data_IF_190270334883
#
_entry.id   IF_190270334883
#
_cell.length_a   1.000
_cell.length_b   1.000
_cell.length_c   1.000
_cell.angle_alpha   90.00
_cell.angle_beta   90.00
_cell.angle_gamma   90.00
#
_symmetry.space_group_name_H-M   'P 1'
#
loop_
_entity.id
_entity.type
_entity.pdbx_description
1 polymer ?
#
# COMPACT_ATOMS: atom_id res chain seq x y z
N UNK A 1 -25.31 -6.50 3.92
CA UNK A 1 -24.07 -5.92 4.57
C UNK A 1 -23.12 -5.85 3.35
N UNK A 2 -22.25 -5.10 3.57
CA UNK A 2 -21.04 -4.53 2.27
C UNK A 2 -19.89 -5.90 2.21
N UNK A 3 -19.76 -6.24 1.28
CA UNK A 3 -18.70 -7.59 0.81
C UNK A 3 -17.71 -6.90 1.25
N UNK A 4 -16.51 -8.20 1.75
CA UNK A 4 -14.66 -8.10 2.16
C UNK A 4 -13.92 -7.46 1.18
N UNK A 5 -14.87 -7.73 -0.06
CA UNK A 5 -14.28 -6.70 -0.72
C UNK A 5 -14.76 -5.01 -0.89
N UNK A 6 -15.59 -4.69 -0.67
CA UNK A 6 -16.43 -3.11 -1.02
C UNK A 6 -15.54 -3.00 0.38
N UNK A 7 -15.55 -3.38 1.75
CA UNK A 7 -15.09 -2.68 3.03
C UNK A 7 -13.75 -2.54 3.52
N UNK A 8 -12.83 -3.71 2.22
CA UNK A 8 -11.26 -3.51 1.96
C UNK A 8 -11.24 -2.07 1.74
N UNK A 9 -11.96 -1.68 0.19
CA UNK A 9 -11.07 -0.48 -0.62
C UNK A 9 -11.87 0.24 0.43
N UNK A 10 -13.23 0.59 1.12
CA UNK A 10 -13.63 1.94 1.54
C UNK A 10 -12.21 2.09 2.84
N UNK A 11 -11.93 1.00 3.58
CA UNK A 11 -11.28 1.18 4.87
C UNK A 11 -9.50 1.49 3.97
N UNK A 12 -8.76 1.18 2.70
CA UNK A 12 -7.71 1.95 2.12
C UNK A 12 -7.80 2.72 1.65
N UNK A 13 -8.95 3.59 1.10
CA UNK A 13 -9.34 4.53 0.70
C UNK A 13 -9.44 6.19 1.58
N UNK A 14 -8.29 6.25 1.75
CA UNK A 14 -7.55 7.24 2.95
C UNK A 14 -6.57 7.43 3.15
N UNK A 15 -6.36 8.87 3.81
CA UNK A 15 -4.90 9.28 4.18
C UNK A 15 -4.42 8.63 5.64
N UNK A 16 -3.49 8.38 5.87
CA UNK A 16 -2.92 8.09 6.93
C UNK A 16 -1.04 8.37 7.17
N UNK A 17 -1.39 8.77 8.64
CA UNK A 17 0.13 9.47 9.09
C UNK A 17 0.29 8.79 10.34
N UNK A 18 1.86 8.41 10.75
CA UNK A 18 2.52 7.80 11.66
C UNK A 18 2.85 8.78 12.78
N UNK A 19 2.79 10.19 12.72
CA UNK A 19 2.88 11.31 13.50
C UNK A 19 2.81 11.23 15.06
N UNK A 20 2.40 10.48 15.70
CA UNK A 20 2.13 10.11 16.87
C UNK A 20 3.34 9.48 17.17
N UNK A 21 3.35 8.14 16.97
CA UNK A 21 4.50 7.45 16.60
C UNK A 21 5.90 7.97 16.46
N UNK A 22 6.25 8.61 16.19
CA UNK A 22 7.59 9.55 15.18
C UNK A 22 7.48 10.65 16.05
N UNK A 23 6.85 11.16 17.01
CA UNK A 23 7.06 12.32 17.73
C UNK A 23 7.16 11.42 18.89
N UNK A 24 6.86 10.39 19.45
CA UNK A 24 7.30 10.07 20.99
C UNK A 24 8.40 8.96 21.08
N UNK A 25 9.09 9.06 19.75
CA UNK A 25 10.11 7.81 19.35
C UNK A 25 10.86 8.06 18.96
N UNK A 26 11.71 9.62 18.82
CA UNK A 26 12.98 10.43 18.04
C UNK A 26 14.32 9.51 18.05
N UNK A 27 15.06 8.77 17.40
CA UNK A 27 14.32 9.10 16.28
C UNK A 27 14.66 8.12 15.51
N UNK A 28 13.94 7.21 15.94
CA UNK A 28 13.50 5.39 15.57
C UNK A 28 12.39 5.70 14.49
N UNK A 29 11.63 6.36 14.10
CA UNK A 29 11.00 6.39 13.06
C UNK A 29 10.43 7.96 12.11
N UNK A 30 10.93 7.39 10.92
CA UNK A 30 10.56 8.81 10.57
C UNK A 30 9.14 9.09 10.19
N UNK A 31 8.93 10.50 10.39
CA UNK A 31 7.12 10.76 10.18
C UNK A 31 6.52 10.27 8.45
N UNK A 32 5.83 9.35 8.16
CA UNK A 32 6.01 9.22 7.31
C UNK A 32 4.34 9.41 6.48
N UNK A 33 3.97 9.88 5.42
CA UNK A 33 2.18 10.23 4.97
C UNK A 33 1.87 8.81 4.22
N UNK A 34 0.95 8.11 4.06
CA UNK A 34 0.61 7.01 3.34
C UNK A 34 -1.17 7.43 2.99
N UNK A 35 -0.99 7.29 1.42
CA UNK A 35 -2.17 7.87 0.99
C UNK A 35 -2.63 6.58 0.25
N UNK A 36 -3.72 6.52 -0.16
CA UNK A 36 -4.36 5.34 -1.30
C UNK A 36 -6.20 6.28 -1.88
N UNK A 37 -5.77 6.79 -2.84
CA UNK A 37 -6.99 7.26 -3.34
C UNK A 37 -7.75 6.07 -4.84
N UNK A 38 -8.96 6.21 -5.37
CA UNK A 38 -8.91 5.33 -6.36
C UNK A 38 -9.24 5.75 -7.71
N UNK A 39 -8.47 4.82 -8.71
CA UNK A 39 -8.10 5.18 -10.10
C UNK A 39 -9.42 4.81 -10.92
N UNK A 40 -10.74 5.22 -10.59
CA UNK A 40 -11.88 4.81 -12.04
C UNK A 40 -11.76 4.29 -13.04
N UNK A 41 -11.24 5.21 -14.02
CA UNK A 41 -9.85 4.79 -15.16
C UNK A 41 -9.78 3.03 -15.51
N UNK A 42 -8.92 2.64 -14.19
CA UNK A 42 -8.68 1.52 -14.00
C UNK A 42 -9.59 0.03 -13.82
N UNK A 43 -8.57 -1.42 -13.82
CA UNK A 43 -9.94 -2.21 -13.15
C UNK A 43 -10.80 -1.85 -11.78
N UNK A 44 -11.89 -2.63 -11.06
CA UNK A 44 -12.23 -2.10 -10.35
C UNK A 44 -11.39 -2.59 -9.35
N UNK A 45 -11.04 -1.92 -8.36
CA UNK A 45 -10.33 -2.18 -6.96
C UNK A 45 -9.00 -1.68 -6.81
N UNK A 46 -8.73 -1.16 -8.18
CA UNK A 46 -7.57 -0.13 -8.39
C UNK A 46 -7.44 1.37 -7.45
N UNK A 47 -6.32 1.44 -6.87
CA UNK A 47 -5.90 2.15 -6.15
C UNK A 47 -4.56 2.82 -6.38
N UNK A 48 -4.45 4.50 -6.35
CA UNK A 48 -3.02 5.14 -6.09
C UNK A 48 -2.26 4.88 -4.74
N UNK A 49 -1.65 4.04 -4.48
CA UNK A 49 -0.71 4.78 -3.11
C UNK A 49 0.52 5.81 -3.45
N UNK A 50 0.51 5.98 -2.28
CA UNK A 50 2.01 7.43 -2.02
C UNK A 50 1.92 7.08 -1.09
N UNK A 51 3.62 7.31 -0.82
CA UNK A 51 4.16 7.20 0.24
C UNK A 51 5.31 8.03 0.34
N UNK A 52 5.21 9.20 1.16
CA UNK A 52 6.36 9.90 1.64
C UNK A 52 6.56 10.52 2.91
N UNK A 53 7.34 11.25 2.79
CA UNK A 53 7.93 11.78 3.95
C UNK A 53 7.39 13.13 4.33
N UNK A 54 6.54 13.32 5.59
CA UNK A 54 5.97 14.75 6.03
C UNK A 54 6.84 15.94 5.61
N UNK A 55 7.86 15.58 5.75
CA UNK A 55 9.21 16.32 5.63
C UNK A 55 8.96 17.13 3.65
N UNK A 56 8.68 16.72 3.56
CA UNK A 56 8.80 16.86 1.94
C UNK A 56 7.81 15.86 0.52
N UNK A 57 6.34 15.79 0.99
CA UNK A 57 5.51 15.05 0.94
C UNK A 57 5.29 15.57 -0.99
N UNK A 58 6.21 16.14 -1.62
CA UNK A 58 5.47 16.15 -2.72
C UNK A 58 6.63 15.57 -3.92
N UNK A 59 7.82 14.85 -3.42
CA UNK A 59 8.56 13.71 -3.88
C UNK A 59 8.61 12.33 -2.98
N UNK A 60 7.20 11.64 -3.16
CA UNK A 60 7.21 10.71 -2.71
C UNK A 60 8.37 9.31 -2.95
N UNK A 61 8.73 8.68 -1.70
CA UNK A 61 9.61 7.44 -2.22
C UNK A 61 8.78 6.25 -2.55
N UNK A 62 8.06 5.85 -2.59
CA UNK A 62 7.34 5.32 -2.75
C UNK A 62 5.79 5.17 -3.93
N UNK A 63 5.45 5.16 -5.26
CA UNK A 63 4.37 5.45 -6.02
C UNK A 63 4.03 4.44 -6.63
N UNK A 64 3.20 3.60 -6.24
CA UNK A 64 2.32 2.04 -6.95
C UNK A 64 1.15 2.57 -7.38
N UNK A 65 0.37 1.53 -8.56
CA UNK A 65 -0.78 1.59 -8.18
C UNK A 65 -1.43 -0.26 -7.80
N UNK A 66 -2.25 -0.43 -6.54
CA UNK A 66 -2.72 -1.56 -5.70
C UNK A 66 -3.84 -2.18 -6.57
N UNK A 67 -4.19 -3.35 -6.79
CA UNK A 67 -5.39 -4.02 -7.23
C UNK A 67 -5.83 -4.82 -6.50
N UNK A 68 -6.81 -4.27 -5.35
CA UNK A 68 -7.49 -5.28 -4.58
C UNK A 68 -8.30 -6.54 -5.40
N UNK A 69 -8.40 -7.74 -5.24
CA UNK A 69 -9.73 -8.47 -6.10
C UNK A 69 -10.10 -9.80 -5.07
N UNK A 70 -11.30 -9.51 -5.27
CA UNK A 70 -11.93 -11.15 -4.75
C UNK A 70 -11.65 -12.46 -5.52
N UNK A 71 -10.55 -13.27 -4.28
CA UNK A 71 -10.24 -14.67 -5.24
C UNK A 71 -10.93 -15.75 -4.63
N UNK A 72 -12.32 -16.30 -5.14
CA UNK A 72 -12.75 -17.54 -3.79
C UNK A 72 -13.07 -16.66 -2.54
N UNK A 73 -12.49 -17.57 -1.16
CA UNK A 73 -13.78 -16.86 -0.48
C UNK A 73 -12.23 -15.76 0.43
N UNK A 74 -11.43 -15.62 -0.40
CA UNK A 74 -10.21 -14.50 0.19
C UNK A 74 -9.86 -13.27 -0.64
N UNK A 75 -8.98 -12.43 -0.49
CA UNK A 75 -8.82 -11.20 -1.28
C UNK A 75 -7.29 -11.42 -1.24
N UNK A 76 -7.10 -10.64 -2.46
CA UNK A 76 -5.77 -10.26 -2.99
C UNK A 76 -5.25 -9.21 -3.69
N UNK A 77 -4.17 -8.51 -2.73
CA UNK A 77 -3.91 -7.24 -2.87
C UNK A 77 -2.95 -7.39 -4.32
N UNK A 78 -3.09 -6.91 -5.70
CA UNK A 78 -1.78 -6.80 -6.62
C UNK A 78 -1.02 -5.77 -6.67
N UNK A 79 -0.31 -5.64 -6.30
CA UNK A 79 1.34 -4.66 -6.89
C UNK A 79 1.60 -4.37 -8.22
N UNK A 80 1.36 -2.78 -8.81
CA UNK A 80 1.95 -2.67 -9.91
C UNK A 80 2.78 -1.04 -9.99
N UNK A 81 4.04 -1.76 -10.36
CA UNK A 81 4.77 -0.30 -10.33
C UNK A 81 4.40 0.23 -11.63
N UNK A 82 4.76 1.78 -11.26
CA UNK A 82 4.41 2.78 -12.36
C UNK A 82 5.78 2.93 -13.40
N UNK A 83 5.58 3.10 -14.89
CA UNK A 83 6.92 3.03 -15.42
C UNK A 83 7.10 4.54 -15.40
N UNK A 84 8.32 5.39 -14.96
CA UNK A 84 8.50 6.71 -15.15
C UNK A 84 8.13 7.47 -14.11
N UNK A 85 7.55 6.79 -12.98
CA UNK A 85 6.86 7.61 -12.05
C UNK A 85 6.80 8.86 -11.31
N UNK A 86 7.82 9.35 -11.55
CA UNK A 86 8.21 10.94 -11.82
C UNK A 86 7.46 11.79 -12.38
N UNK A 87 7.09 11.12 -13.55
CA UNK A 87 5.26 11.51 -13.86
C UNK A 87 4.52 11.99 -13.54
N UNK A 88 4.57 11.25 -12.54
CA UNK A 88 3.18 11.40 -11.72
C UNK A 88 3.31 11.49 -10.29
N UNK A 89 4.36 12.27 -9.61
CA UNK A 89 4.25 12.99 -8.45
C UNK A 89 3.93 14.21 -8.66
N UNK A 90 2.81 13.87 -6.98
CA UNK A 90 1.65 14.48 -6.89
C UNK A 90 0.40 14.47 -7.09
N UNK A 91 0.21 12.93 -8.00
CA UNK A 91 -1.30 12.57 -8.56
C UNK A 91 -2.07 12.19 -7.45
N UNK A 92 -1.31 11.81 -6.24
CA UNK A 92 -1.75 11.25 -4.88
C UNK A 92 -3.23 13.35 -4.78
N UNK A 93 -3.18 14.58 -5.07
CA UNK A 93 -3.89 15.32 -4.35
C UNK A 93 -4.15 16.26 -5.41
N UNK A 94 -3.89 15.45 -7.04
CA UNK A 94 -4.44 16.38 -8.43
C UNK A 94 -4.84 15.70 -8.77
N UNK A 95 -6.38 15.57 -8.99
CA UNK A 95 -7.67 14.91 -9.77
C UNK A 95 -6.92 14.61 -11.20
N UNK A 96 -6.40 15.40 -11.85
CA UNK A 96 -6.42 15.63 -13.75
C UNK A 96 -5.00 14.89 -13.55
N UNK A 97 -3.92 14.62 -13.13
CA UNK A 97 -3.05 14.64 -12.97
C UNK A 97 -2.97 12.73 -12.66
N UNK A 98 -4.30 12.29 -12.04
CA UNK A 98 -4.03 11.00 -11.49
C UNK A 98 -5.22 10.20 -12.57
N UNK A 99 -5.97 10.80 -13.10
CA UNK A 99 -6.52 10.31 -14.38
C UNK A 99 -5.44 10.03 -15.36
N UNK A 100 -4.39 10.78 -15.87
CA UNK A 100 -3.44 10.21 -17.25
C UNK A 100 -2.76 8.98 -16.35
N UNK A 101 -3.15 8.07 -15.12
CA UNK A 101 -2.78 7.11 -15.14
C UNK A 101 -3.21 6.32 -15.97
N UNK A 102 -2.60 5.58 -16.99
CA UNK A 102 -3.28 4.49 -17.32
C UNK A 102 -2.49 3.31 -17.45
N UNK A 103 -3.41 1.77 -17.65
CA UNK A 103 -2.92 0.41 -17.82
C UNK A 103 -1.50 0.68 -18.41
N UNK A 104 -1.47 1.68 -19.53
CA UNK A 104 -0.24 1.12 -19.99
C UNK A 104 0.77 1.54 -19.59
N UNK A 105 1.03 2.31 -18.42
CA UNK A 105 1.85 2.88 -17.67
C UNK A 105 2.43 2.02 -16.52
N UNK A 106 1.77 0.59 -16.37
CA UNK A 106 1.67 0.23 -15.42
C UNK A 106 2.33 -1.48 -15.37
N UNK A 107 2.98 -1.85 -14.58
CA UNK A 107 4.06 -3.32 -14.84
C UNK A 107 3.76 -4.16 -13.27
N UNK A 108 2.97 -5.17 -13.68
CA UNK A 108 2.60 -5.52 -12.32
C UNK A 108 4.09 -6.45 -11.73
N UNK A 109 4.05 -6.49 -10.07
CA UNK A 109 4.83 -7.15 -9.41
C UNK A 109 4.90 -8.60 -9.32
N UNK A 110 5.52 -9.36 -9.70
CA UNK A 110 5.07 -11.04 -9.28
C UNK A 110 5.67 -11.31 -8.20
N UNK A 111 4.91 -11.99 -7.35
CA UNK A 111 4.82 -12.52 -6.26
C UNK A 111 5.43 -11.55 -5.25
N UNK A 112 4.98 -10.20 -5.68
CA UNK A 112 4.95 -8.99 -4.59
C UNK A 112 2.83 -9.08 -4.18
N UNK A 113 2.34 -9.95 -4.76
CA UNK A 113 0.48 -9.88 -3.83
C UNK A 113 0.45 -9.93 -2.88
N UNK A 114 -0.47 -9.01 -2.14
CA UNK A 114 -0.78 -9.59 -0.09
C UNK A 114 -2.01 -10.07 -0.64
N UNK A 115 -1.63 -11.71 -0.07
CA UNK A 115 -3.01 -12.37 0.71
C UNK A 115 -3.76 -11.90 1.97
N UNK A 116 -4.81 -11.18 1.46
CA UNK A 116 -5.78 -10.86 2.61
C UNK A 116 -7.10 -11.44 3.08
N UNK A 117 -6.82 -11.64 4.78
CA UNK A 117 -8.40 -12.29 5.24
C UNK A 117 -8.59 -10.84 6.09
N UNK A 118 -9.91 -11.55 5.85
CA UNK A 118 -10.95 -10.39 6.94
C UNK A 118 -10.79 -10.86 8.70
N UNK A 119 -10.55 -10.07 9.68
CA UNK A 119 -10.69 -9.98 11.22
C UNK A 119 -11.68 -9.08 12.01
N UNK A 120 -11.76 -9.78 12.53
CA UNK A 120 -13.01 -8.90 13.57
C UNK A 120 -12.81 -7.27 13.83
N UNK A 121 -11.51 -6.77 13.72
CA UNK A 121 -10.87 -5.79 13.84
C UNK A 121 -11.09 -4.76 12.56
N UNK A 122 -11.12 -5.77 11.21
CA UNK A 122 -10.88 -5.58 9.86
C UNK A 122 -10.26 -6.27 9.00
N UNK A 123 -8.74 -6.12 8.48
CA UNK A 123 -8.45 -6.77 7.63
C UNK A 123 -6.79 -7.49 7.94
N UNK A 124 -6.40 -8.18 7.55
CA UNK A 124 -4.72 -8.79 7.81
C UNK A 124 -4.28 -9.21 6.30
N UNK A 125 -3.32 -8.65 5.67
CA UNK A 125 -2.64 -9.50 4.69
C UNK A 125 -1.08 -9.47 4.71
N UNK A 126 -0.61 -10.50 4.48
CA UNK A 126 0.79 -10.57 4.49
C UNK A 126 1.15 -11.16 2.73
N UNK A 127 2.20 -10.46 2.43
CA UNK A 127 3.02 -11.30 0.80
C UNK A 127 3.01 -12.74 0.74
N UNK A 128 2.53 -12.95 -0.54
CA UNK A 128 2.31 -14.11 -1.00
C UNK A 128 3.21 -15.25 -0.43
N UNK A 129 3.32 -16.18 -0.60
CA UNK A 129 4.71 -17.07 -0.40
C UNK A 129 5.04 -17.52 -1.35
N UNK A 130 6.90 -17.75 -0.67
CA UNK A 130 7.45 -18.20 -1.81
C UNK A 130 8.69 -17.29 -2.27
N UNK A 131 9.19 -16.24 -1.69
CA UNK A 131 9.98 -15.66 -1.50
C UNK A 131 10.48 -15.01 -2.66
N UNK A 132 9.46 -14.53 -3.62
CA UNK A 132 9.25 -14.24 -5.12
C UNK A 132 9.60 -12.66 -5.33
N UNK A 133 8.82 -12.02 -3.94
CA UNK A 133 9.04 -10.70 -3.97
C UNK A 133 10.32 -10.10 -4.11
N UNK A 134 10.77 -10.01 -5.34
CA UNK A 134 12.68 -9.46 -5.09
C UNK A 134 12.77 -8.14 -4.95
N UNK A 135 13.30 -7.47 -4.30
CA UNK A 135 13.75 -6.05 -3.97
C UNK A 135 15.35 -5.98 -4.60
N UNK A 136 16.01 -5.17 -5.08
CA UNK A 136 17.08 -4.86 -5.93
C UNK A 136 17.17 -3.69 -4.93
N UNK A 137 18.40 -3.32 -4.07
CA UNK A 137 18.55 -2.25 -3.39
C UNK A 137 20.40 -2.37 -3.25
N UNK A 138 20.74 -0.89 -3.82
CA UNK A 138 22.60 -0.14 -4.05
C UNK A 138 23.26 -2.11 -4.75
N UNK A 139 23.11 -2.79 -5.47
CA UNK A 139 23.11 -4.12 -5.66
C UNK A 139 23.22 -5.50 -5.02
N UNK A 140 22.07 -5.27 -4.39
CA UNK A 140 22.26 -6.37 -3.82
C UNK A 140 20.17 -6.85 -3.56
N UNK A 141 20.39 -8.03 -4.06
CA UNK A 141 18.67 -8.64 -4.17
C UNK A 141 18.53 -9.16 -2.93
N UNK A 142 16.85 -8.67 -2.43
CA UNK A 142 16.52 -9.51 -1.24
C UNK A 142 14.90 -9.96 -1.50
N UNK A 143 14.32 -10.43 -0.82
CA UNK A 143 13.03 -10.84 -0.70
C UNK A 143 11.99 -9.96 0.51
N UNK A 144 10.93 -9.50 0.25
CA UNK A 144 10.32 -8.66 1.05
C UNK A 144 9.50 -9.73 1.47
N UNK A 145 9.79 -9.61 3.04
CA UNK A 145 8.27 -10.13 3.73
C UNK A 145 7.78 -8.77 4.72
N UNK A 146 6.13 -8.70 3.75
CA UNK A 146 5.21 -7.89 4.39
C UNK A 146 4.16 -8.17 4.77
N UNK A 147 3.55 -7.55 5.86
CA UNK A 147 2.42 -7.68 6.39
C UNK A 147 1.61 -6.07 7.05
N UNK A 148 0.29 -6.44 6.98
CA UNK A 148 -0.37 -4.92 7.48
C UNK A 148 -1.77 -5.57 8.38
N UNK A 149 -1.83 -4.56 8.52
CA UNK A 149 -3.16 -5.16 9.51
C UNK A 149 -3.56 -3.44 9.70
N UNK A 150 -4.98 -3.56 8.79
CA UNK A 150 -5.62 -2.50 8.49
C UNK A 150 -7.07 -2.62 9.82
N UNK A 151 -7.37 -1.64 10.16
CA UNK A 151 -8.85 -1.06 11.17
C UNK A 151 -9.38 -0.41 10.17
N UNK A 152 -10.21 0.29 11.12
CA UNK A 152 -11.51 1.78 11.54
C UNK A 152 -10.37 2.30 11.75
N UNK A 153 -9.68 2.55 12.55
CA UNK A 153 -8.65 3.69 13.03
C UNK A 153 -7.61 4.17 12.70
N UNK A 154 -7.07 2.81 11.83
CA UNK A 154 -5.57 3.32 11.33
C UNK A 154 -5.15 2.13 10.45
N UNK A 155 -3.93 2.06 10.53
CA UNK A 155 -3.00 0.85 9.66
C UNK A 155 -1.95 0.21 10.60
N UNK A 156 -1.47 -0.90 10.78
CA UNK A 156 -0.35 -1.05 10.79
C UNK A 156 0.80 -1.63 9.77
N UNK A 157 2.04 -1.79 9.54
CA UNK A 157 2.88 -2.21 8.63
C UNK A 157 4.24 -2.66 9.04
N UNK A 158 4.68 -3.64 8.53
CA UNK A 158 5.89 -3.95 8.80
C UNK A 158 6.53 -4.49 7.98
N UNK A 159 7.65 -3.80 7.21
CA UNK A 159 8.30 -4.30 5.87
C UNK A 159 9.44 -4.66 6.24
N UNK A 160 10.05 -5.62 5.77
CA UNK A 160 11.30 -6.84 5.87
C UNK A 160 11.81 -7.05 4.72
N UNK A 161 13.25 -6.90 4.23
CA UNK A 161 14.25 -7.56 3.17
C UNK A 161 15.14 -8.87 3.83
N UNK A 162 15.20 -9.95 3.47
CA UNK A 162 15.82 -10.59 3.54
C UNK A 162 16.53 -11.14 2.19
N UNK A 163 18.18 -11.89 3.43
CA UNK A 163 19.04 -12.47 2.28
C UNK A 163 18.39 -14.32 0.84
N UNK A 164 18.28 -13.76 0.04
CA UNK A 164 17.43 -15.02 -0.50
C UNK A 164 18.06 -16.52 -0.09
N UNK A 165 19.01 -16.30 0.20
CA UNK A 165 20.17 -17.73 0.71
C UNK A 165 20.18 -17.58 1.97
N UNK A 166 20.67 -16.90 2.95
CA UNK A 166 20.44 -17.12 3.91
C UNK A 166 19.46 -16.55 5.20
N UNK A 167 18.34 -15.82 4.57
CA UNK A 167 16.98 -15.82 5.00
C UNK A 167 17.51 -14.95 6.34
N UNK A 168 18.38 -14.29 6.22
CA UNK A 168 18.89 -12.65 7.66
C UNK A 168 18.48 -11.50 7.01
N UNK A 169 17.82 -10.96 7.93
CA UNK A 169 17.42 -9.49 7.60
C UNK A 169 18.42 -8.87 7.28
N UNK A 170 18.24 -8.26 6.18
CA UNK A 170 19.29 -7.68 5.43
C UNK A 170 18.48 -5.59 5.57
N UNK A 171 17.19 -5.61 5.53
CA UNK A 171 16.65 -4.31 5.75
C UNK A 171 15.38 -4.19 6.08
N UNK A 172 14.70 -2.97 6.25
CA UNK A 172 13.08 -2.63 6.90
C UNK A 172 13.51 -2.49 8.31
N UNK A 173 12.16 -2.53 8.64
CA UNK A 173 12.07 -1.96 10.19
C UNK A 173 12.69 -2.83 11.65
N UNK A 174 13.72 -2.14 12.45
CA UNK A 174 14.45 -2.72 12.98
C UNK A 174 13.28 -2.22 14.55
N UNK A 175 12.40 -1.62 14.41
CA UNK A 175 12.30 -0.61 15.81
C UNK A 175 10.55 -1.23 16.51
N UNK A 176 10.31 -2.23 15.42
CA UNK A 176 8.68 -2.33 15.07
C UNK A 176 7.87 -2.10 13.90
N UNK A 177 6.72 -2.42 13.98
CA UNK A 177 5.89 -2.23 13.21
C UNK A 177 5.77 -0.48 12.73
N UNK A 178 5.61 0.10 11.49
CA UNK A 178 4.67 1.83 11.53
C UNK A 178 3.30 1.59 11.91
N UNK A 179 3.19 2.30 12.97
CA UNK A 179 1.49 2.57 13.81
C UNK A 179 1.05 4.57 12.78
N UNK A 180 0.32 3.96 11.68
CA UNK A 180 -0.75 4.89 11.18
C UNK A 180 -1.79 4.94 12.07
N UNK A 181 -1.84 6.44 12.23
CA UNK A 181 -3.84 7.24 12.15
C UNK A 181 -4.47 7.08 11.18
N UNK A 182 -5.45 6.88 10.64
CA UNK A 182 -6.21 7.59 9.61
C UNK A 182 -6.53 9.26 10.13
N UNK A 183 -6.25 10.27 8.82
CA UNK A 183 -6.48 11.50 8.67
C UNK A 183 -7.05 11.95 7.77
N UNK A 184 -7.44 11.34 6.60
CA UNK A 184 -8.27 11.33 6.05
C UNK A 184 -9.62 10.37 4.96
N UNK A 185 -10.49 10.87 4.79
CA UNK A 185 -11.42 10.09 4.06
C UNK A 185 -11.54 10.00 2.90
N UNK A 186 -10.68 8.92 1.96
CA UNK A 186 -11.56 9.11 0.27
C UNK A 186 -12.25 8.02 -0.40
N UNK A 187 -13.49 7.59 0.78
CA UNK A 187 -14.32 6.47 0.25
C UNK A 187 -15.39 6.62 -0.31
N UNK A 188 -15.59 7.94 -0.38
CA UNK A 188 -16.80 8.68 -1.28
C UNK A 188 -16.41 9.04 -2.49
N UNK A 189 -14.83 9.05 -2.75
CA UNK A 189 -14.52 8.63 -4.54
C UNK A 189 -14.61 6.84 -5.03
N UNK A 190 -14.74 6.00 -4.20
CA UNK A 190 -15.00 5.07 -5.08
C UNK A 190 -15.98 4.75 -5.46
N UNK A 191 -15.91 4.72 -7.02
CA UNK A 191 -17.09 4.01 -7.50
C UNK A 191 -18.38 3.00 -7.36
N UNK A 192 -19.75 3.31 -7.53
CA UNK A 192 -20.57 3.08 -6.92
C UNK A 192 -20.78 1.23 -7.29
N UNK A 193 -20.26 1.05 -8.58
CA UNK A 193 -20.25 -0.39 -9.02
C UNK A 193 -19.53 -1.72 -8.78
N UNK A 194 -18.31 -0.02 -7.80
CA UNK A 194 -17.51 -1.65 -7.79
C UNK A 194 -17.54 -1.94 -6.21
N UNK A 195 -18.66 -1.41 -5.27
CA UNK A 195 -19.24 -1.80 -4.34
C UNK A 195 -20.17 -2.79 -4.24
N UNK A 196 -20.58 -2.84 -5.17
CA UNK A 196 -21.95 -4.41 -5.22
C UNK A 196 -21.13 -4.80 -6.16
N UNK A 197 -19.86 -5.33 -6.43
CA UNK A 197 -19.39 -6.35 -6.69
C UNK A 197 -19.02 -7.40 -5.89
#
# INVERSE_FOLDING_TARGET
MSSPFARLLRQLSAGFSNEHQAFENPPLYAHILVKFRPLPQLEPGSLLLDQSYAINPAAPYRLRVLKAEQRGNGLVIHNQAIRDDQRFWGAIDNAELRAQITAADLTPLEGCAYVVEETPEGFKGEVEPGCRCLVERKGATSYLVSSFELGTRGMRTIDRGHDPQTHEQLWGSLAGPFEFERVADYSAELPADWLTL
#
